data_IF_270731087786
#
_entry.id   IF_270731087786
#
_cell.length_a   1.000
_cell.length_b   1.000
_cell.length_c   1.000
_cell.angle_alpha   90.00
_cell.angle_beta   90.00
_cell.angle_gamma   90.00
#
_symmetry.space_group_name_H-M   'P 1'
#
loop_
_entity.id
_entity.type
_entity.pdbx_description
1 polymer ?
#
# COMPACT_ATOMS: atom_id res chain seq x y z
N UNK A 1 1.86 9.04 -14.67
CA UNK A 1 0.29 8.25 -15.07
C UNK A 1 -0.18 8.90 -13.87
N UNK A 2 -1.36 9.36 -14.43
CA UNK A 2 -2.75 9.38 -13.61
C UNK A 2 -2.77 7.91 -12.36
N UNK A 3 -3.32 7.91 -11.44
CA UNK A 3 -3.39 6.69 -10.38
C UNK A 3 -4.63 6.91 -10.34
N UNK A 4 -5.31 6.10 -11.41
CA UNK A 4 -6.52 5.94 -11.43
C UNK A 4 -7.10 4.49 -11.42
N UNK A 5 -8.79 4.46 -10.96
CA UNK A 5 -8.91 3.23 -10.56
C UNK A 5 -8.62 1.77 -11.77
N UNK A 6 -8.79 2.16 -12.71
CA UNK A 6 -8.67 1.41 -13.79
C UNK A 6 -6.72 0.41 -14.01
N UNK A 7 -5.79 1.71 -13.63
CA UNK A 7 -4.63 1.00 -13.52
C UNK A 7 -4.35 0.17 -11.98
N UNK A 8 -5.28 0.40 -11.43
CA UNK A 8 -5.14 -0.41 -10.10
C UNK A 8 -5.63 -1.77 -10.39
N UNK A 9 -7.18 -1.87 -11.08
CA UNK A 9 -7.85 -2.79 -11.22
C UNK A 9 -6.79 -3.85 -12.36
N UNK A 10 -5.85 -2.96 -13.17
CA UNK A 10 -5.08 -3.66 -14.00
C UNK A 10 -3.77 -4.29 -13.10
N UNK A 11 -3.23 -3.65 -12.55
CA UNK A 11 -2.01 -3.95 -11.81
C UNK A 11 -2.45 -4.99 -11.01
N UNK A 12 -3.40 -5.13 -10.36
CA UNK A 12 -3.78 -5.81 -9.12
C UNK A 12 -4.62 -7.37 -9.83
N UNK A 13 -4.84 -7.22 -10.84
CA UNK A 13 -4.99 -8.91 -11.72
C UNK A 13 -4.13 -9.26 -11.97
N UNK A 14 -3.10 -7.89 -13.04
CA UNK A 14 -1.95 -8.95 -13.19
C UNK A 14 -1.13 -9.57 -12.60
N UNK A 15 -1.47 -8.86 -10.87
CA UNK A 15 -0.15 -9.51 -9.92
C UNK A 15 -0.98 -10.79 -9.45
N UNK A 16 -2.43 -10.91 -9.91
CA UNK A 16 -3.42 -12.42 -9.15
C UNK A 16 -2.96 -13.28 -10.68
N UNK A 17 -1.98 -12.85 -11.46
CA UNK A 17 -2.28 -14.31 -12.93
C UNK A 17 -3.40 -13.98 -13.78
N UNK A 18 -4.51 -13.28 -13.76
CA UNK A 18 -5.51 -13.39 -14.53
C UNK A 18 -5.44 -12.51 -15.49
N UNK A 19 -5.83 -13.32 -17.02
CA UNK A 19 -6.06 -12.53 -18.10
C UNK A 19 -7.55 -11.92 -17.81
N UNK A 20 -7.26 -10.68 -18.78
CA UNK A 20 -8.97 -9.86 -18.48
C UNK A 20 -10.23 -10.37 -18.98
N UNK A 21 -9.94 -11.84 -19.49
CA UNK A 21 -10.74 -12.91 -19.80
C UNK A 21 -11.50 -14.03 -18.86
N UNK A 22 -10.18 -14.11 -18.20
CA UNK A 22 -10.55 -14.85 -16.85
C UNK A 22 -11.45 -14.05 -15.52
N UNK A 23 -11.13 -12.46 -15.96
CA UNK A 23 -11.70 -11.89 -14.20
C UNK A 23 -13.08 -11.43 -15.39
N UNK A 24 -13.22 -11.37 -16.37
CA UNK A 24 -14.88 -10.71 -17.16
C UNK A 24 -15.61 -12.25 -16.91
N UNK A 25 -14.64 -13.10 -17.12
CA UNK A 25 -15.73 -14.41 -16.66
C UNK A 25 -16.03 -14.21 -15.27
N UNK A 26 -15.18 -14.42 -14.09
CA UNK A 26 -15.50 -14.73 -12.47
C UNK A 26 -16.44 -13.68 -12.18
N UNK A 27 -16.82 -12.35 -13.14
CA UNK A 27 -17.39 -11.40 -13.34
C UNK A 27 -19.19 -11.35 -13.68
N UNK A 28 -18.89 -12.76 -14.27
CA UNK A 28 -20.33 -13.21 -15.65
C UNK A 28 -20.88 -12.76 -16.86
N UNK A 29 -19.33 -11.92 -17.30
CA UNK A 29 -19.37 -11.24 -18.73
C UNK A 29 -19.43 -12.19 -20.18
N UNK A 30 -19.20 -13.35 -19.24
CA UNK A 30 -19.23 -14.30 -20.59
C UNK A 30 -17.82 -13.69 -21.71
N UNK A 31 -18.38 -14.28 -22.88
CA UNK A 31 -17.47 -14.02 -24.40
C UNK A 31 -16.71 -12.31 -24.29
N UNK A 32 -18.03 -11.33 -24.10
CA UNK A 32 -17.65 -10.19 -23.86
C UNK A 32 -16.97 -9.28 -22.77
N UNK A 33 -16.50 -9.95 -21.62
CA UNK A 33 -15.50 -9.83 -20.38
C UNK A 33 -14.62 -9.24 -20.70
N UNK A 34 -13.35 -10.19 -21.35
CA UNK A 34 -11.87 -9.40 -21.94
C UNK A 34 -12.19 -7.58 -22.43
N UNK A 35 -12.97 -7.38 -23.18
CA UNK A 35 -13.03 -6.04 -23.94
C UNK A 35 -13.80 -5.07 -22.59
N UNK A 36 -14.62 -5.27 -22.38
CA UNK A 36 -15.59 -4.59 -21.25
C UNK A 36 -14.64 -4.71 -19.93
N UNK A 37 -13.66 -5.14 -19.64
CA UNK A 37 -12.53 -4.73 -18.67
C UNK A 37 -11.58 -4.05 -19.20
N UNK A 38 -11.18 -4.11 -20.19
CA UNK A 38 -9.91 -3.53 -21.00
C UNK A 38 -10.66 -1.89 -20.91
N UNK A 39 -11.97 -1.62 -21.21
CA UNK A 39 -12.75 0.06 -20.88
C UNK A 39 -12.93 0.05 -19.76
N UNK A 40 -13.00 -0.64 -18.72
CA UNK A 40 -12.20 -0.11 -17.12
C UNK A 40 -11.05 0.02 -16.66
N UNK A 41 -10.01 -0.54 -17.00
CA UNK A 41 -8.79 -0.87 -16.96
C UNK A 41 -7.99 0.27 -17.54
N UNK A 42 -8.79 0.97 -18.99
CA UNK A 42 -8.32 2.07 -19.98
C UNK A 42 -9.03 3.39 -19.19
N UNK A 43 -9.99 3.44 -17.89
CA UNK A 43 -10.44 4.57 -18.14
C UNK A 43 -11.91 5.09 -18.89
N UNK A 44 -12.08 4.14 -20.19
CA UNK A 44 -12.82 4.27 -20.58
C UNK A 44 -14.34 3.88 -20.05
N UNK A 45 -14.40 3.51 -19.50
CA UNK A 45 -15.48 3.94 -18.39
C UNK A 45 -15.01 3.68 -16.85
N UNK A 46 -15.80 4.39 -16.37
CA UNK A 46 -15.81 4.08 -14.44
C UNK A 46 -16.19 3.15 -13.88
N UNK A 47 -16.22 1.91 -12.88
CA UNK A 47 -16.87 1.24 -12.31
C UNK A 47 -17.54 2.03 -11.25
N UNK A 48 -19.20 1.03 -11.41
CA UNK A 48 -19.59 1.84 -9.99
C UNK A 48 -19.27 1.15 -8.84
N UNK A 49 -19.96 1.44 -7.58
CA UNK A 49 -19.08 1.33 -6.41
C UNK A 49 -19.54 -0.64 -6.17
N UNK A 50 -20.46 -0.59 -6.50
CA UNK A 50 -21.25 -2.36 -6.04
C UNK A 50 -20.32 -3.06 -7.21
N UNK A 51 -19.72 -2.76 -8.72
CA UNK A 51 -19.17 -3.69 -9.43
C UNK A 51 -17.23 -3.49 -8.46
N UNK A 52 -17.32 -2.33 -8.21
CA UNK A 52 -15.39 -2.61 -7.45
C UNK A 52 -15.86 -3.38 -6.16
N UNK A 53 -16.91 -3.53 -5.13
CA UNK A 53 -16.66 -4.49 -4.12
C UNK A 53 -16.96 -5.57 -4.96
N UNK A 54 -17.38 -6.00 -5.74
CA UNK A 54 -16.94 -7.29 -6.63
C UNK A 54 -16.06 -7.59 -7.29
N UNK A 55 -15.53 -6.62 -7.93
CA UNK A 55 -14.09 -7.03 -8.49
C UNK A 55 -12.86 -7.54 -6.95
N UNK A 56 -13.45 -6.71 -6.18
CA UNK A 56 -12.08 -6.67 -4.93
C UNK A 56 -12.43 -7.60 -3.91
N UNK A 57 -13.36 -8.60 -4.24
CA UNK A 57 -14.15 -9.94 -3.72
C UNK A 57 -13.22 -11.18 -5.04
N UNK A 58 -13.48 -10.65 -6.06
CA UNK A 58 -12.61 -12.08 -6.99
C UNK A 58 -11.46 -11.79 -6.91
N UNK A 59 -10.82 -10.72 -6.79
CA UNK A 59 -9.50 -10.49 -6.85
C UNK A 59 -9.02 -10.76 -5.42
N UNK A 60 -9.67 -10.82 -4.46
CA UNK A 60 -9.22 -11.37 -3.10
C UNK A 60 -8.32 -10.19 -2.51
N UNK A 61 -8.89 -8.59 -2.28
CA UNK A 61 -8.26 -7.91 -1.91
C UNK A 61 -9.25 -6.79 -1.14
N UNK A 62 -8.81 -5.96 -0.41
CA UNK A 62 -9.67 -4.77 0.46
C UNK A 62 -10.14 -4.23 -0.68
N UNK A 63 -11.80 -3.90 -0.09
CA UNK A 63 -12.44 -2.90 -1.27
C UNK A 63 -11.65 -1.69 -1.57
N UNK A 64 -11.35 -1.10 -0.15
CA UNK A 64 -10.24 0.47 0.00
C UNK A 64 -9.45 0.53 -0.93
N UNK A 65 -8.71 -0.40 -1.51
CA UNK A 65 -7.31 -0.45 -2.66
C UNK A 65 -8.10 0.19 -3.83
N UNK A 66 -9.42 -0.01 -4.25
CA UNK A 66 -9.46 0.45 -5.53
C UNK A 66 -10.39 2.05 -5.15
N UNK A 67 -10.69 2.20 -4.04
CA UNK A 67 -11.92 3.31 -3.45
C UNK A 67 -11.06 4.57 -4.30
N UNK A 68 -12.01 5.44 -4.99
CA UNK A 68 -11.39 6.97 -4.41
C UNK A 68 -11.55 7.77 -3.07
N UNK A 69 -10.59 8.08 -2.51
CA UNK A 69 -10.73 8.65 -1.51
C UNK A 69 -11.31 9.85 -1.39
N UNK A 70 -12.57 9.66 0.01
CA UNK A 70 -13.72 10.38 0.45
C UNK A 70 -13.61 11.47 1.71
N UNK A 71 -13.08 10.77 2.31
CA UNK A 71 -13.04 11.22 3.58
C UNK A 71 -12.05 11.71 4.75
N UNK A 72 -10.84 11.74 3.92
CA UNK A 72 -9.35 11.71 4.10
C UNK A 72 -8.91 11.36 5.63
N UNK A 73 -9.51 9.99 5.65
CA UNK A 73 -9.48 9.57 7.23
C UNK A 73 -7.82 8.68 6.71
N UNK A 74 -7.36 8.45 8.13
CA UNK A 74 -5.84 7.78 8.47
C UNK A 74 -5.72 6.24 7.17
N UNK A 75 -7.11 5.27 6.86
CA UNK A 75 -6.99 4.71 5.95
C UNK A 75 -7.09 4.95 4.66
N UNK A 76 -8.10 5.59 4.29
CA UNK A 76 -7.58 6.38 2.98
C UNK A 76 -6.42 7.00 2.37
N UNK A 77 -5.84 7.93 3.54
CA UNK A 77 -4.70 8.26 3.60
C UNK A 77 -3.41 7.29 3.14
N UNK A 78 -3.39 6.47 3.58
CA UNK A 78 -2.42 5.14 3.40
C UNK A 78 -2.77 4.56 2.21
N UNK A 79 -3.77 4.50 2.21
CA UNK A 79 -3.99 3.89 0.39
C UNK A 79 -3.48 4.93 -0.55
N UNK A 80 -3.51 6.17 -0.20
CA UNK A 80 -3.31 7.24 -1.42
C UNK A 80 -1.52 7.10 -1.30
N UNK A 81 -0.80 6.84 -0.09
CA UNK A 81 0.42 6.93 -0.19
C UNK A 81 1.00 5.53 -0.49
N UNK A 82 0.62 3.92 -0.43
CA UNK A 82 0.75 3.09 -0.79
C UNK A 82 0.82 2.80 -2.42
N UNK A 83 -0.63 3.68 -3.32
CA UNK A 83 -0.21 3.55 -4.86
C UNK A 83 0.38 4.70 -5.06
N UNK A 84 0.98 5.80 -4.24
CA UNK A 84 1.97 6.41 -4.95
C UNK A 84 3.61 5.37 -4.92
N UNK A 85 3.67 5.08 -3.46
CA UNK A 85 4.88 4.33 -3.54
C UNK A 85 4.90 3.10 -4.84
N UNK A 86 3.56 2.10 -4.77
CA UNK A 86 3.68 1.37 -5.96
C UNK A 86 3.47 1.62 -7.70
N UNK A 87 2.95 3.17 -7.86
CA UNK A 87 3.24 3.42 -9.35
C UNK A 87 4.73 4.20 -9.48
N UNK A 88 5.56 4.73 -8.52
CA UNK A 88 6.62 5.28 -8.38
C UNK A 88 7.76 4.89 -7.59
N UNK A 89 7.89 4.23 -7.27
CA UNK A 89 9.09 3.53 -6.46
C UNK A 89 10.35 4.12 -6.27
N UNK A 90 10.44 4.16 -5.10
CA UNK A 90 11.50 5.30 -4.49
C UNK A 90 11.21 6.73 -4.78
N UNK A 91 9.89 7.11 -4.58
CA UNK A 91 9.10 8.51 -4.14
C UNK A 91 9.13 8.63 -2.42
N UNK A 92 8.77 8.06 -2.42
CA UNK A 92 8.58 8.44 -0.71
C UNK A 92 9.50 7.38 -0.05
N UNK A 93 10.16 8.20 1.01
CA UNK A 93 10.83 7.83 1.86
C UNK A 93 10.81 7.95 3.21
N UNK A 94 10.56 7.39 3.99
CA UNK A 94 10.01 7.46 5.35
C UNK A 94 11.46 7.38 6.48
N UNK A 95 11.85 8.61 7.24
CA UNK A 95 12.15 8.89 8.36
C UNK A 95 11.45 8.17 10.00
N UNK A 96 12.33 7.63 10.50
CA UNK A 96 11.92 8.01 12.25
C UNK A 96 12.21 8.41 12.92
N UNK A 97 12.22 9.84 13.04
CA UNK A 97 12.59 10.48 13.58
C UNK A 97 12.83 10.05 15.43
N UNK A 98 13.58 9.93 16.10
CA UNK A 98 13.65 9.42 17.81
C UNK A 98 14.39 10.54 18.85
N UNK A 99 14.00 10.45 19.70
CA UNK A 99 14.52 11.71 20.56
C UNK A 99 15.49 10.54 21.28
N UNK A 100 16.80 11.43 21.22
CA UNK A 100 18.18 10.85 21.43
C UNK A 100 18.11 10.37 23.09
N UNK A 101 18.92 8.78 23.62
CA UNK A 101 18.35 8.53 24.34
C UNK A 101 19.73 8.52 25.15
N UNK A 102 19.86 9.09 25.82
CA UNK A 102 21.12 9.82 27.07
C UNK A 102 21.24 11.04 27.59
N UNK A 103 20.29 11.98 27.22
CA UNK A 103 20.80 13.13 28.61
C UNK A 103 18.87 13.49 28.35
N UNK A 104 18.16 13.84 29.70
CA UNK A 104 17.02 14.46 30.38
C UNK A 104 17.47 15.97 29.62
N UNK A 105 17.37 15.83 28.11
CA UNK A 105 17.24 17.30 27.51
C UNK A 105 15.99 17.76 27.83
N UNK A 106 15.95 18.73 27.92
CA UNK A 106 14.71 19.75 28.35
C UNK A 106 14.20 20.31 27.28
N UNK A 107 15.16 20.15 25.79
CA UNK A 107 14.97 20.53 24.37
C UNK A 107 14.11 19.51 23.72
N UNK A 108 13.40 19.78 23.21
CA UNK A 108 12.70 19.33 21.85
C UNK A 108 13.22 19.20 20.47
N UNK A 109 14.82 19.51 20.77
CA UNK A 109 15.67 19.94 19.64
C UNK A 109 16.48 18.56 19.00
N UNK A 110 16.66 17.69 19.94
CA UNK A 110 17.65 16.26 19.87
C UNK A 110 16.66 15.15 19.14
N UNK A 111 16.68 15.29 17.90
CA UNK A 111 15.60 13.80 17.22
C UNK A 111 16.68 13.65 16.06
N UNK A 112 16.68 12.21 16.02
CA UNK A 112 17.62 11.31 15.60
C UNK A 112 17.25 10.62 14.26
N UNK A 113 17.10 10.03 13.36
CA UNK A 113 16.87 9.51 12.59
C UNK A 113 17.47 7.71 12.72
N UNK A 114 16.33 7.37 13.10
CA UNK A 114 16.61 5.54 13.32
C UNK A 114 16.62 4.88 12.32
N UNK A 115 15.97 4.67 10.94
CA UNK A 115 16.17 4.02 9.81
C UNK A 115 16.13 4.87 8.67
N UNK A 116 16.75 4.72 7.80
CA UNK A 116 17.22 5.64 6.46
C UNK A 116 16.10 4.58 5.29
N UNK A 117 15.40 4.51 4.95
CA UNK A 117 15.02 3.94 3.81
C UNK A 117 15.69 4.26 2.25
N UNK A 118 16.45 5.28 2.16
CA UNK A 118 17.25 5.08 0.30
C UNK A 118 18.50 5.28 1.37
N UNK A 119 19.52 4.13 0.27
CA UNK A 119 20.93 4.76 0.43
C UNK A 119 21.68 5.75 -0.18
N UNK A 120 20.78 6.37 -1.26
CA UNK A 120 21.39 7.55 -1.46
C UNK A 120 20.50 8.83 -0.95
N UNK A 121 21.40 9.37 -0.61
CA UNK A 121 20.53 10.73 0.02
C UNK A 121 21.08 12.02 -0.97
N UNK A 122 19.96 12.74 -1.35
CA UNK A 122 19.44 13.63 -2.19
C UNK A 122 20.71 14.92 -1.94
N UNK A 123 21.08 15.54 -3.37
CA UNK A 123 21.79 16.71 -3.07
C UNK A 123 21.30 18.15 -2.14
N UNK A 124 20.07 17.69 -2.28
CA UNK A 124 19.27 18.86 -1.44
C UNK A 124 18.48 18.20 -0.61
N UNK A 125 18.69 18.67 1.01
CA UNK A 125 18.45 18.19 2.29
C UNK A 125 16.82 17.87 2.03
N UNK A 126 16.50 16.22 2.07
CA UNK A 126 15.10 15.98 2.36
C UNK A 126 14.23 16.17 3.51
N UNK A 127 13.18 16.80 3.38
CA UNK A 127 12.13 16.70 4.17
C UNK A 127 11.48 15.40 4.72
N UNK A 128 11.94 15.05 5.65
CA UNK A 128 10.71 14.11 6.40
C UNK A 128 9.76 13.85 6.41
N UNK A 129 9.05 12.51 6.06
CA UNK A 129 7.58 12.69 6.23
C UNK A 129 7.16 12.63 7.74
N UNK A 130 6.29 13.41 8.73
CA UNK A 130 5.59 12.57 9.61
C UNK A 130 4.04 13.59 9.71
N UNK A 131 3.22 12.94 10.60
CA UNK A 131 1.98 13.54 10.42
C UNK A 131 1.87 13.68 12.42
N UNK A 132 1.26 14.89 12.97
CA UNK A 132 0.35 15.02 13.98
C UNK A 132 -0.65 14.11 14.37
N UNK A 133 -0.50 12.95 14.14
CA UNK A 133 -1.73 11.97 13.85
C UNK A 133 -1.51 11.05 14.76
N UNK A 134 -1.21 10.23 15.73
CA UNK A 134 -0.98 9.35 16.43
C UNK A 134 -1.50 7.83 15.69
N UNK A 135 -2.48 7.64 15.18
CA UNK A 135 -2.84 6.56 14.79
C UNK A 135 -2.27 6.28 13.19
N UNK A 136 -2.39 7.74 12.59
CA UNK A 136 -1.35 7.69 11.43
C UNK A 136 0.13 7.54 11.48
N UNK A 137 0.45 7.85 12.60
CA UNK A 137 1.88 7.52 13.34
C UNK A 137 2.34 6.12 13.49
N UNK A 138 1.45 5.12 13.82
CA UNK A 138 1.46 3.92 14.54
C UNK A 138 1.49 3.13 13.06
N UNK A 139 0.43 2.99 12.22
CA UNK A 139 0.63 2.58 10.82
C UNK A 139 1.84 2.81 10.10
N UNK A 140 2.58 4.29 9.74
CA UNK A 140 3.86 4.44 8.95
C UNK A 140 4.99 4.04 9.77
N UNK A 141 4.85 3.63 11.27
CA UNK A 141 5.68 3.09 11.58
C UNK A 141 6.22 1.43 11.43
N UNK A 142 5.12 0.76 11.39
CA UNK A 142 4.26 -0.18 10.97
C UNK A 142 4.99 -0.20 9.24
N UNK A 143 4.30 0.29 8.50
CA UNK A 143 5.24 0.67 6.67
C UNK A 143 6.42 0.61 7.02
N UNK A 144 7.46 1.58 7.80
CA UNK A 144 8.76 1.76 7.83
C UNK A 144 9.33 0.36 8.40
N UNK A 145 8.85 -0.76 8.89
CA UNK A 145 9.24 -1.78 9.51
C UNK A 145 9.06 -2.99 8.20
N UNK A 146 7.92 -2.76 7.60
CA UNK A 146 7.78 -3.83 6.32
C UNK A 146 8.97 -2.88 5.35
N UNK A 147 9.06 -2.04 4.92
CA UNK A 147 10.14 -1.40 4.08
C UNK A 147 11.78 -1.91 4.60
N UNK A 148 11.70 -2.37 5.82
CA UNK A 148 13.00 -2.45 6.26
C UNK A 148 13.55 -3.87 6.16
N UNK A 149 12.37 -4.84 6.54
CA UNK A 149 12.21 -6.03 5.97
C UNK A 149 11.86 -6.65 4.69
N UNK A 150 11.70 -5.73 3.36
CA UNK A 150 11.63 -5.55 2.43
C UNK A 150 13.40 -5.50 1.99
N UNK A 151 13.71 -4.48 2.80
CA UNK A 151 15.33 -4.10 2.17
C UNK A 151 15.94 -5.30 2.22
N UNK A 152 16.26 -6.06 3.91
CA UNK A 152 17.01 -7.02 4.49
C UNK A 152 16.37 -8.41 3.83
N UNK A 153 15.19 -8.50 2.75
CA UNK A 153 15.13 -9.77 2.23
C UNK A 153 14.34 -10.57 3.22
N UNK A 154 14.03 -10.00 4.51
CA UNK A 154 12.91 -10.99 4.99
C UNK A 154 11.70 -11.07 4.55
N UNK A 155 11.22 -9.86 3.80
CA UNK A 155 10.07 -10.43 2.67
C UNK A 155 10.47 -10.87 1.32
N UNK A 156 9.56 -11.01 1.00
CA UNK A 156 9.80 -11.04 -0.60
C UNK A 156 8.58 -9.56 -1.50
N UNK A 157 8.92 -9.48 -2.43
CA UNK A 157 8.46 -8.36 -3.20
C UNK A 157 6.98 -8.37 -3.35
N UNK A 158 6.63 -9.66 -3.39
CA UNK A 158 4.82 -10.05 -3.83
C UNK A 158 4.41 -10.38 -1.92
N UNK A 159 5.27 -10.56 -1.43
CA UNK A 159 4.55 -10.21 0.50
C UNK A 159 4.36 -9.14 0.61
N UNK A 160 5.63 -8.08 0.54
CA UNK A 160 5.05 -6.85 0.75
C UNK A 160 3.89 -5.91 -0.13
N UNK A 161 3.62 -6.32 -1.58
CA UNK A 161 1.90 -5.97 -2.11
C UNK A 161 1.17 -6.95 -1.62
N UNK A 162 1.53 -8.09 -1.22
CA UNK A 162 0.20 -8.80 -0.46
C UNK A 162 -0.19 -7.93 0.53
N UNK A 163 0.60 -7.60 1.69
CA UNK A 163 0.54 -6.77 2.54
C UNK A 163 -0.54 -5.50 2.55
N UNK A 164 -0.03 -4.79 1.64
CA UNK A 164 -0.56 -3.24 1.12
C UNK A 164 -1.80 -3.45 0.65
N UNK A 165 -2.06 -4.48 -0.63
CA UNK A 165 -3.50 -4.31 -0.86
C UNK A 165 -4.72 -4.74 -0.51
N UNK A 166 -4.23 -5.73 0.75
CA UNK A 166 -5.54 -6.21 1.46
C UNK A 166 -5.13 -5.69 2.93
N UNK A 167 -4.36 -4.18 3.05
CA UNK A 167 -4.24 -3.39 4.38
C UNK A 167 -5.65 -2.71 5.15
N UNK A 168 -6.40 -2.62 5.63
CA UNK A 168 -5.78 -2.65 7.02
C UNK A 168 -5.72 -4.13 7.25
N UNK A 169 -6.20 -4.99 6.91
CA UNK A 169 -6.67 -6.48 7.66
C UNK A 169 -5.22 -7.20 8.19
N UNK A 170 -4.58 -6.92 7.26
CA UNK A 170 -2.57 -7.33 7.50
C UNK A 170 -2.14 -6.70 8.17
N UNK A 171 -2.24 -5.48 9.24
CA UNK A 171 -1.62 -5.04 9.92
C UNK A 171 -1.33 -5.63 11.45
N UNK A 172 -0.64 -5.77 11.69
CA UNK A 172 0.07 -6.13 13.61
C UNK A 172 0.48 -5.63 13.95
N UNK A 173 0.85 -4.45 13.81
CA UNK A 173 0.69 -3.76 14.68
C UNK A 173 2.65 -3.78 15.30
N UNK A 174 3.06 -3.95 14.28
CA UNK A 174 4.92 -4.50 14.26
C UNK A 174 4.96 -5.68 14.53
N UNK A 175 4.02 -6.43 14.57
CA UNK A 175 4.66 -7.90 15.09
C UNK A 175 3.74 -8.36 16.73
N UNK A 176 2.97 -7.10 17.33
CA UNK A 176 2.66 -7.11 18.48
C UNK A 176 1.59 -8.40 18.80
N UNK A 177 1.06 -8.14 17.38
CA UNK A 177 -0.47 -8.83 17.57
C UNK A 177 -0.78 -9.85 15.77
N UNK A 178 -1.64 -10.70 15.83
CA UNK A 178 -1.69 -11.61 14.84
C UNK A 178 -2.41 -10.89 13.72
N UNK A 179 -2.19 -10.69 12.52
CA UNK A 179 -3.32 -9.66 11.87
C UNK A 179 -4.56 -10.52 11.29
N UNK A 180 -5.47 -9.76 10.95
CA UNK A 180 -6.91 -10.83 10.94
C UNK A 180 -6.64 -11.78 9.19
N UNK A 181 -6.03 -10.97 8.15
CA UNK A 181 -5.54 -11.61 7.23
C UNK A 181 -4.28 -12.26 7.22
N UNK A 182 -3.64 -13.36 7.20
CA UNK A 182 -2.26 -13.74 6.59
C UNK A 182 -1.69 -13.47 5.50
N UNK A 183 -0.52 -12.73 5.08
CA UNK A 183 0.01 -12.18 4.25
C UNK A 183 1.66 -12.49 3.78
N UNK A 184 2.23 -13.18 4.83
CA UNK A 184 3.62 -14.09 4.63
C UNK A 184 3.16 -15.06 4.12
N UNK A 185 4.07 -15.63 3.07
CA UNK A 185 3.81 -16.89 2.52
C UNK A 185 4.52 -17.77 3.11
N UNK A 186 4.05 -18.91 3.98
CA UNK A 186 4.01 -19.92 4.87
C UNK A 186 5.87 -20.64 4.04
N UNK A 187 6.71 -20.47 5.27
CA UNK A 187 8.17 -21.19 4.74
C UNK A 187 7.92 -22.83 4.95
N UNK A 188 7.41 -22.92 3.76
CA UNK A 188 7.34 -24.89 3.62
C UNK A 188 8.46 -25.53 3.92
#
# INVERSE_FOLDING_TARGET
SDMTIGDKIKKIRTFRNMTQAELGAALGWGDKGANRLAQYETNYRVPRKDLVTEMAKILDVNPLTLHEPTTMDASELMEILFWIDEFNPGMINLFQLETYPGEKSNSSDDAAIRYHDSDSWPAHSPVGMWFNYRVLNDFLKEWTLRKEELKSGAITRDEYFEWKINWPQTCDDCGKRKPSKQWRKSNE
#
